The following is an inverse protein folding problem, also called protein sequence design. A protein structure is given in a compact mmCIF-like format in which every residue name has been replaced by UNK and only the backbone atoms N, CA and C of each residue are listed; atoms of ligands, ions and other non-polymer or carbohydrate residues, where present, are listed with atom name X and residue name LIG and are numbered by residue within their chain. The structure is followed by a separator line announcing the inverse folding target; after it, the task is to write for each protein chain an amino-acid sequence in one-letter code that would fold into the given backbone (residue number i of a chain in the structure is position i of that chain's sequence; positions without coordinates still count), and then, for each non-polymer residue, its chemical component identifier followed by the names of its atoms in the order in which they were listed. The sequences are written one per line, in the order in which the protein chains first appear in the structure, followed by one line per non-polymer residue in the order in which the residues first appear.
data_IF_144092488922
#
_entry.id   IF_144092488922
#
_cell.length_a   1.000
_cell.length_b   1.000
_cell.length_c   1.000
_cell.angle_alpha   90.00
_cell.angle_beta   90.00
_cell.angle_gamma   90.00
#
_symmetry.space_group_name_H-M   'P 1'
#
loop_
_entity.id
_entity.type
_entity.pdbx_description
1 polymer ?
#
# COMPACT_ATOMS: atom_id res chain seq x y z
N UNK A 1 75.75 -5.55 -16.09
CA UNK A 1 74.51 -5.84 -16.73
C UNK A 1 73.09 -5.89 -16.14
N UNK A 2 72.76 -4.71 -16.72
CA UNK A 2 71.04 -4.12 -16.14
C UNK A 2 69.62 -4.91 -15.86
N UNK A 3 69.54 -5.96 -15.30
CA UNK A 3 68.16 -5.97 -15.40
C UNK A 3 66.75 -5.29 -14.94
N UNK A 4 66.02 -5.07 -15.80
CA UNK A 4 65.30 -4.14 -15.93
C UNK A 4 63.92 -5.17 -14.60
N UNK A 5 63.71 -4.37 -13.73
CA UNK A 5 62.82 -5.61 -13.12
C UNK A 5 60.99 -4.68 -13.47
N UNK A 6 60.40 -5.23 -14.57
CA UNK A 6 59.20 -4.85 -15.12
C UNK A 6 57.87 -5.29 -13.77
N UNK A 7 57.96 -3.93 -12.54
CA UNK A 7 56.62 -4.26 -11.80
C UNK A 7 55.55 -3.81 -12.73
N UNK A 8 55.18 -5.01 -12.81
CA UNK A 8 53.19 -5.34 -12.83
C UNK A 8 52.59 -4.64 -11.73
N UNK A 9 51.75 -3.39 -11.80
CA UNK A 9 50.86 -2.79 -11.23
C UNK A 9 49.62 -3.52 -11.26
N UNK A 10 48.98 -4.24 -10.52
CA UNK A 10 47.64 -5.23 -10.83
C UNK A 10 46.68 -3.78 -10.05
N UNK A 11 46.00 -3.23 -11.01
CA UNK A 11 45.32 -2.26 -10.37
C UNK A 11 43.83 -3.09 -9.55
N UNK A 12 43.75 -3.68 -8.38
CA UNK A 12 42.62 -4.47 -8.40
C UNK A 12 41.52 -3.07 -8.33
N UNK A 13 40.83 -3.22 -8.99
CA UNK A 13 39.37 -2.01 -9.05
C UNK A 13 38.54 -3.07 -8.11
N UNK A 14 38.51 -2.49 -6.65
CA UNK A 14 37.49 -2.98 -6.31
C UNK A 14 35.90 -1.93 -6.63
N UNK A 15 35.42 -3.14 -7.56
CA UNK A 15 34.07 -2.88 -7.68
C UNK A 15 33.12 -3.11 -6.42
N UNK A 16 32.82 -1.98 -6.19
CA UNK A 16 31.90 -2.46 -4.62
C UNK A 16 30.73 -2.51 -4.95
N UNK A 17 30.54 -3.70 -4.58
CA UNK A 17 29.18 -4.73 -4.94
C UNK A 17 27.76 -3.85 -4.13
N UNK A 18 27.23 -3.50 -5.23
CA UNK A 18 26.01 -2.31 -5.06
C UNK A 18 24.78 -2.97 -3.64
N UNK A 19 25.36 -2.38 -2.86
CA UNK A 19 25.04 -2.35 -1.65
C UNK A 19 23.30 -2.30 -1.81
N UNK A 20 22.30 -3.29 -1.56
CA UNK A 20 21.02 -3.18 -2.07
C UNK A 20 20.28 -1.97 -1.63
N UNK A 21 20.28 -1.19 -1.86
CA UNK A 21 19.65 0.12 -1.44
C UNK A 21 18.30 -0.01 -0.62
N UNK A 22 18.55 0.29 0.18
CA UNK A 22 17.15 -0.42 1.27
C UNK A 22 15.45 0.12 0.36
N UNK A 23 14.66 -0.68 0.73
CA UNK A 23 13.00 -0.23 0.23
C UNK A 23 13.01 0.91 0.97
N UNK A 24 12.08 2.07 0.00
CA UNK A 24 11.60 3.13 0.86
C UNK A 24 10.85 2.99 2.01
N UNK A 25 9.91 1.71 1.75
CA UNK A 25 9.09 1.61 3.60
C UNK A 25 9.53 1.40 4.44
N UNK A 26 11.02 0.68 4.31
CA UNK A 26 11.76 0.98 5.41
C UNK A 26 12.48 1.88 5.60
N UNK A 27 13.23 2.67 4.75
CA UNK A 27 13.99 3.56 4.95
C UNK A 27 13.27 5.25 5.27
N UNK A 28 12.30 5.11 4.81
CA UNK A 28 11.16 6.59 5.63
C UNK A 28 10.42 6.07 6.94
N UNK A 29 10.54 5.15 7.32
CA UNK A 29 10.08 4.38 8.77
C UNK A 29 10.39 5.10 9.62
N UNK A 30 9.58 5.96 10.68
CA UNK A 30 9.97 6.54 11.75
C UNK A 30 10.63 5.81 12.58
N UNK A 31 11.67 6.07 13.96
CA UNK A 31 11.41 4.99 14.62
C UNK A 31 10.72 5.47 16.14
N UNK A 32 10.02 4.13 15.97
CA UNK A 32 9.24 4.32 17.20
C UNK A 32 9.43 4.84 18.67
N UNK A 33 8.72 5.72 19.29
CA UNK A 33 9.40 6.03 20.78
C UNK A 33 8.76 4.98 21.36
N UNK A 34 9.08 4.95 22.82
CA UNK A 34 8.77 4.56 23.91
C UNK A 34 7.49 4.08 24.26
N UNK A 35 6.51 4.95 23.64
CA UNK A 35 4.96 4.54 24.03
C UNK A 35 4.33 3.69 23.09
N UNK A 36 4.63 3.75 21.91
CA UNK A 36 4.77 3.39 20.27
C UNK A 36 5.33 1.57 20.42
N UNK A 37 6.40 2.21 21.36
CA UNK A 37 7.04 0.12 21.46
C UNK A 37 6.26 -0.46 22.94
N UNK A 38 5.54 0.28 24.07
CA UNK A 38 4.36 -0.69 24.83
C UNK A 38 3.25 -0.87 24.32
N UNK A 39 2.78 0.13 23.64
CA UNK A 39 1.67 -0.03 22.69
C UNK A 39 1.97 -1.35 21.94
N UNK A 40 2.74 -1.31 21.29
CA UNK A 40 2.97 -2.64 20.41
C UNK A 40 3.03 -3.98 20.77
N UNK A 41 3.80 -3.89 22.20
CA UNK A 41 3.54 -5.36 23.43
C UNK A 41 2.38 -5.54 23.87
N UNK A 42 1.93 -4.81 24.14
CA UNK A 42 0.32 -5.00 24.59
C UNK A 42 -0.45 -5.76 23.22
N UNK A 43 0.02 -4.94 22.13
CA UNK A 43 -1.28 -5.75 20.94
C UNK A 43 -0.72 -7.11 20.14
N UNK A 44 0.83 -7.02 20.52
CA UNK A 44 1.38 -8.46 20.52
C UNK A 44 0.91 -9.14 21.09
N UNK A 45 0.52 -9.27 22.61
CA UNK A 45 -0.35 -10.26 23.76
C UNK A 45 -1.68 -10.57 23.20
N UNK A 46 -2.33 -9.72 22.75
CA UNK A 46 -3.50 -9.83 21.94
C UNK A 46 -4.39 -10.27 21.06
N UNK A 47 -2.70 -10.43 20.33
CA UNK A 47 -3.15 -10.74 18.68
C UNK A 47 -3.74 -11.82 18.36
N UNK A 48 -4.60 -12.35 17.54
CA UNK A 48 -5.51 -12.94 17.23
C UNK A 48 -5.70 -13.70 15.77
N UNK A 49 -5.10 -14.29 14.86
CA UNK A 49 -4.99 -14.60 13.57
C UNK A 49 -5.96 -14.78 12.97
N UNK A 50 -6.21 -13.61 12.08
CA UNK A 50 -7.54 -14.04 11.22
C UNK A 50 -7.99 -15.09 10.76
N UNK A 51 -9.21 -15.60 11.59
CA UNK A 51 -9.48 -16.81 10.95
C UNK A 51 -10.76 -16.54 10.07
N UNK A 52 -10.08 -17.15 8.20
CA UNK A 52 -11.54 -17.21 7.77
C UNK A 52 -12.34 -18.02 7.98
N UNK A 53 -13.73 -17.89 8.05
CA UNK A 53 -14.55 -19.04 8.74
C UNK A 53 -15.11 -19.19 7.48
N UNK A 54 -14.75 -21.00 6.71
CA UNK A 54 -16.25 -21.49 5.88
C UNK A 54 -17.58 -21.29 6.53
N UNK A 55 -18.78 -20.85 6.15
CA UNK A 55 -19.84 -21.04 6.67
C UNK A 55 -20.62 -21.82 6.03
N UNK A 56 -20.55 -23.14 6.54
CA UNK A 56 -21.44 -24.24 6.20
C UNK A 56 -22.56 -23.64 5.35
N UNK A 57 -23.30 -24.38 4.30
CA UNK A 57 -24.43 -23.91 3.81
C UNK A 57 -24.65 -22.88 2.64
N UNK A 58 -23.28 -21.82 2.52
CA UNK A 58 -22.97 -21.11 1.60
C UNK A 58 -22.91 -21.19 0.22
N UNK A 59 -24.22 -21.02 -0.90
CA UNK A 59 -23.83 -21.87 -1.62
C UNK A 59 -22.00 -21.45 -3.19
N UNK A 60 -21.67 -21.76 -3.57
CA UNK A 60 -20.48 -21.87 -4.46
C UNK A 60 -20.31 -19.88 -4.73
N UNK A 61 -21.03 -19.52 -5.19
CA UNK A 61 -21.02 -18.78 -6.23
C UNK A 61 -21.67 -17.21 -4.79
N UNK A 62 -21.78 -17.54 -3.72
CA UNK A 62 -21.77 -16.01 -2.52
C UNK A 62 -20.34 -16.79 -1.90
N UNK A 63 -19.88 -17.20 -2.04
CA UNK A 63 -18.34 -18.16 -1.35
C UNK A 63 -17.32 -17.07 -1.85
N UNK A 64 -16.71 -16.49 -0.98
CA UNK A 64 -14.97 -15.75 -1.14
C UNK A 64 -14.43 -16.75 -2.39
N UNK A 65 -13.70 -16.38 -3.68
CA UNK A 65 -13.45 -17.21 -3.92
C UNK A 65 -11.98 -17.27 -3.75
N UNK A 66 -11.49 -18.01 -2.89
CA UNK A 66 -9.93 -18.59 -2.38
C UNK A 66 -9.05 -18.62 -3.60
N UNK A 67 -9.23 -19.23 -4.65
CA UNK A 67 -8.92 -19.64 -5.92
C UNK A 67 -8.34 -18.52 -6.63
N UNK A 68 -7.35 -18.29 -6.68
CA UNK A 68 -6.69 -17.19 -8.28
C UNK A 68 -6.53 -15.80 -7.43
N UNK A 69 -5.95 -15.38 -6.17
CA UNK A 69 -5.23 -14.33 -6.74
C UNK A 69 -4.01 -14.74 -6.75
N UNK A 70 -4.37 -14.53 -8.26
CA UNK A 70 -2.62 -14.65 -8.78
C UNK A 70 -1.78 -13.05 -9.37
N UNK A 71 -2.02 -12.34 -8.33
CA UNK A 71 -1.62 -10.95 -8.26
C UNK A 71 -0.11 -11.29 -6.98
N UNK A 72 0.91 -10.76 -6.95
CA UNK A 72 1.58 -10.36 -5.56
C UNK A 72 0.88 -9.94 -4.87
N UNK A 73 0.87 -9.95 -3.60
CA UNK A 73 0.42 -9.17 -2.38
C UNK A 73 1.00 -8.34 -1.33
N UNK A 74 0.60 -7.83 -0.93
CA UNK A 74 1.37 -6.49 -0.31
C UNK A 74 1.94 -7.24 0.98
N UNK A 75 3.22 -6.50 1.63
CA UNK A 75 3.31 -7.01 2.85
C UNK A 75 2.69 -6.91 4.01
N UNK A 76 1.46 -6.09 4.05
CA UNK A 76 0.28 -6.08 4.86
C UNK A 76 -0.26 -6.83 5.31
N UNK A 77 -0.45 -7.89 4.32
CA UNK A 77 -1.31 -8.93 3.84
C UNK A 77 -0.87 -10.58 4.66
N UNK A 78 0.37 -10.15 5.09
CA UNK A 78 1.45 -11.26 6.19
C UNK A 78 0.68 -11.13 7.32
N UNK A 79 -0.38 -10.07 8.13
CA UNK A 79 -0.84 -9.51 9.38
C UNK A 79 -2.19 -9.56 9.17
N UNK A 80 -2.22 -8.51 8.12
CA UNK A 80 -3.87 -8.50 7.89
C UNK A 80 -5.02 -9.01 6.66
N UNK A 81 -5.81 -9.53 7.15
CA UNK A 81 -6.47 -9.78 6.17
C UNK A 81 -7.01 -8.85 4.68
N UNK A 82 -6.91 -10.06 3.74
CA UNK A 82 -7.67 -9.07 2.27
C UNK A 82 -8.60 -7.95 2.64
N UNK A 83 -9.60 -8.02 3.70
CA UNK A 83 -10.97 -6.74 4.02
C UNK A 83 -10.43 -6.86 5.21
N UNK A 84 -9.37 -5.87 5.14
CA UNK A 84 -8.93 -4.93 6.81
C UNK A 84 -10.07 -4.45 7.32
N UNK A 85 -11.17 -3.54 6.72
CA UNK A 85 -11.78 -2.52 7.14
C UNK A 85 -13.08 -3.41 7.50
N UNK A 86 -13.48 -3.47 9.09
CA UNK A 86 -14.71 -4.22 9.67
C UNK A 86 -15.51 -3.54 10.45
N UNK A 87 -14.37 -2.62 11.23
CA UNK A 87 -15.08 -1.66 12.31
C UNK A 87 -16.49 -0.96 11.85
N UNK A 88 -15.79 -0.25 11.15
CA UNK A 88 -17.40 0.61 10.61
C UNK A 88 -18.18 -0.24 9.48
N UNK A 89 -19.39 -0.40 9.95
CA UNK A 89 -20.49 -0.77 8.89
C UNK A 89 -20.69 -0.23 7.95
N UNK A 90 -20.24 1.46 8.17
CA UNK A 90 -20.77 2.42 6.81
C UNK A 90 -20.19 2.77 5.91
N UNK A 91 -18.56 2.48 6.34
CA UNK A 91 -17.27 2.94 5.05
C UNK A 91 -16.69 1.53 4.66
N UNK A 92 -17.02 0.20 5.76
CA UNK A 92 -15.99 -0.96 5.07
C UNK A 92 -16.50 -1.23 3.72
N UNK A 93 -17.52 -1.32 3.17
CA UNK A 93 -17.85 -1.67 1.51
C UNK A 93 -16.76 -1.12 0.60
N UNK A 94 -17.31 0.26 1.24
CA UNK A 94 -16.14 1.09 0.19
C UNK A 94 -15.01 1.26 0.65
N UNK A 95 -14.26 1.05 1.44
CA UNK A 95 -12.81 1.27 1.91
C UNK A 95 -11.81 -0.45 1.68
N UNK A 96 -12.93 -1.56 1.47
CA UNK A 96 -12.40 -2.72 1.09
C UNK A 96 -12.40 -2.82 -0.14
N UNK A 97 -13.76 -2.06 -0.92
CA UNK A 97 -13.33 -2.11 -2.35
C UNK A 97 -12.49 -1.28 -3.43
N UNK A 98 -11.59 -0.26 -2.18
CA UNK A 98 -10.60 0.29 -2.68
C UNK A 98 -9.03 -0.45 -2.49
N UNK A 99 -8.91 -1.31 -1.80
CA UNK A 99 -7.81 -2.35 -1.83
C UNK A 99 -7.97 -2.82 -3.22
N UNK A 100 -8.46 -3.35 -4.40
CA UNK A 100 -8.46 -3.91 -5.63
C UNK A 100 -7.88 -2.81 -6.36
N UNK A 101 -8.34 -1.87 -5.99
CA UNK A 101 -7.22 -0.38 -7.31
C UNK A 101 -6.36 0.11 -6.55
N UNK A 102 -6.02 0.58 -5.07
CA UNK A 102 -5.26 1.12 -4.29
C UNK A 102 -4.73 0.38 -3.07
N UNK A 103 -3.09 0.60 -3.55
CA UNK A 103 -2.21 -0.02 -2.39
C UNK A 103 -3.03 0.54 -0.71
N UNK A 104 -2.34 -0.51 0.31
CA UNK A 104 -2.44 0.15 1.39
C UNK A 104 -1.81 1.19 1.93
N UNK A 105 -0.29 0.84 1.03
CA UNK A 105 0.80 2.41 1.40
C UNK A 105 0.02 3.27 1.03
N UNK A 106 -0.88 3.30 0.22
CA UNK A 106 -1.23 4.62 -0.40
C UNK A 106 -2.27 5.52 0.73
N UNK A 107 -2.73 4.72 1.04
CA UNK A 107 -3.64 5.44 2.03
C UNK A 107 -2.88 5.18 3.64
N UNK A 108 -2.35 4.24 4.14
CA UNK A 108 -1.68 4.12 5.08
C UNK A 108 -0.28 4.85 5.56
N UNK A 109 0.53 4.76 4.85
CA UNK A 109 1.73 5.44 4.62
C UNK A 109 2.07 6.49 4.54
N UNK A 110 2.11 6.93 5.74
CA UNK A 110 2.55 8.63 6.01
C UNK A 110 3.65 9.02 6.61
N UNK A 111 4.81 8.92 6.22
CA UNK A 111 5.58 9.61 7.00
C UNK A 111 5.98 11.31 6.99
N UNK A 112 6.62 11.81 7.91
CA UNK A 112 6.67 13.29 7.78
C UNK A 112 7.56 14.14 7.05
N UNK A 113 6.50 14.56 6.59
CA UNK A 113 8.34 15.56 5.54
C UNK A 113 8.75 15.17 4.25
N UNK A 114 7.95 14.21 3.73
CA UNK A 114 7.87 13.13 2.73
C UNK A 114 7.03 13.59 1.94
N UNK A 115 7.44 13.67 0.13
CA UNK A 115 6.18 13.87 -1.00
C UNK A 115 6.07 12.53 -1.92
N UNK A 116 5.01 11.71 -2.07
CA UNK A 116 5.32 10.46 -3.04
C UNK A 116 4.14 10.96 -4.40
N UNK A 117 5.45 10.35 -5.67
CA UNK A 117 5.19 10.36 -6.67
C UNK A 117 3.50 9.36 -6.62
N UNK A 118 2.12 9.40 -7.01
CA UNK A 118 1.39 8.29 -6.58
C UNK A 118 1.30 7.92 -8.68
N UNK A 119 1.49 6.31 -8.60
CA UNK A 119 1.61 5.77 -10.14
C UNK A 119 0.55 4.68 -9.94
N UNK A 120 0.17 4.09 -11.33
CA UNK A 120 0.03 2.54 -10.95
C UNK A 120 1.11 1.34 -11.17
N UNK A 121 0.93 0.61 -10.19
CA UNK A 121 1.69 -0.64 -10.08
C UNK A 121 1.29 -1.53 -10.47
N UNK A 122 1.82 -2.67 -11.46
CA UNK A 122 1.34 -3.27 -12.11
C UNK A 122 1.49 -5.03 -10.81
N UNK A 123 0.30 -5.21 -10.14
CA UNK A 123 1.38 -6.51 -8.77
C UNK A 123 0.84 -7.58 -9.91
N UNK A 124 0.53 -7.97 -11.15
CA UNK A 124 0.47 -9.14 -11.85
C UNK A 124 1.90 -9.66 -12.33
N UNK A 125 2.75 -8.22 -12.54
CA UNK A 125 3.66 -8.31 -13.18
C UNK A 125 4.68 -8.85 -12.14
N UNK A 126 5.78 -9.90 -12.88
CA UNK A 126 6.81 -10.70 -11.73
C UNK A 126 8.19 -9.16 -12.16
N UNK A 127 8.09 -8.39 -13.32
CA UNK A 127 9.14 -7.27 -13.17
C UNK A 127 8.88 -6.38 -13.07
N UNK A 128 8.49 -5.82 -11.44
CA UNK A 128 8.12 -4.86 -10.81
C UNK A 128 9.00 -3.91 -10.68
N UNK A 129 8.80 -2.67 -12.09
CA UNK A 129 9.29 -1.18 -11.62
C UNK A 129 8.82 -0.30 -13.13
N UNK A 130 8.39 -0.62 -14.25
CA UNK A 130 8.21 -0.61 -15.43
C UNK A 130 7.09 0.36 -14.97
N UNK A 131 7.21 1.46 -15.09
CA UNK A 131 6.14 3.11 -14.76
C UNK A 131 5.37 2.37 -16.15
N UNK A 132 3.88 2.17 -16.18
CA UNK A 132 2.91 2.42 -17.18
C UNK A 132 2.56 3.38 -17.77
N UNK A 133 3.18 4.01 -18.76
CA UNK A 133 2.66 5.03 -18.86
C UNK A 133 1.58 4.48 -20.43
N UNK A 134 0.66 4.96 -20.26
CA UNK A 134 -0.87 4.84 -20.96
C UNK A 134 0.01 5.39 -22.18
N UNK A 135 0.19 4.61 -22.91
CA UNK A 135 0.51 5.09 -24.29
C UNK A 135 -0.73 6.05 -25.13
N UNK A 136 -0.13 6.90 -25.59
CA UNK A 136 -1.18 8.16 -26.18
C UNK A 136 -2.23 7.84 -26.82
N UNK A 137 -3.33 7.26 -26.62
CA UNK A 137 -4.58 7.12 -27.51
C UNK A 137 -5.38 8.20 -27.36
N UNK A 138 -6.33 8.94 -28.06
CA UNK A 138 -6.86 10.37 -28.02
C UNK A 138 -7.70 10.23 -26.23
N UNK A 139 -7.39 11.13 -25.81
CA UNK A 139 -7.95 11.48 -24.28
C UNK A 139 -9.48 11.22 -24.10
N UNK A 140 -10.22 11.02 -25.02
CA UNK A 140 -11.77 11.75 -25.09
C UNK A 140 -12.58 10.14 -24.78
N UNK A 141 -11.32 8.72 -25.18
CA UNK A 141 -12.56 7.93 -24.95
C UNK A 141 -11.54 7.05 -24.13
N UNK A 142 -11.16 6.94 -22.98
CA UNK A 142 -9.97 6.13 -22.01
C UNK A 142 -11.23 4.99 -21.47
N UNK A 143 -12.29 3.84 -21.72
CA UNK A 143 -13.09 3.27 -21.18
C UNK A 143 -12.87 3.08 -19.42
N UNK A 144 -11.77 2.77 -19.48
CA UNK A 144 -11.09 2.18 -18.04
C UNK A 144 -9.66 2.81 -17.26
N UNK A 145 -10.43 3.81 -16.56
CA UNK A 145 -8.87 4.74 -15.86
C UNK A 145 -7.73 2.87 -15.41
N UNK A 146 -8.02 2.26 -14.86
CA UNK A 146 -7.32 1.41 -14.46
C UNK A 146 -6.50 0.05 -15.38
N UNK A 147 -5.50 0.47 -15.72
CA UNK A 147 -4.90 -0.06 -17.02
C UNK A 147 -4.54 -1.66 -17.09
N UNK A 148 -4.90 -2.19 -15.90
CA UNK A 148 -4.82 -3.87 -15.78
C UNK A 148 -5.74 -4.67 -14.59
N UNK A 149 -5.90 -5.75 -14.74
CA UNK A 149 -6.78 -6.22 -13.56
C UNK A 149 -6.00 -6.16 -12.51
N UNK A 150 -4.77 -6.36 -12.21
CA UNK A 150 -3.75 -6.28 -10.70
C UNK A 150 -3.50 -4.85 -10.65
N UNK A 151 -3.92 -3.42 -11.50
CA UNK A 151 -2.95 -2.56 -11.28
C UNK A 151 -3.18 -1.88 -10.27
N UNK A 152 -2.91 -1.43 -9.25
CA UNK A 152 -3.12 -0.53 -7.95
C UNK A 152 -2.44 0.53 -8.14
N UNK A 153 -3.08 2.04 -7.35
CA UNK A 153 -2.06 3.09 -6.99
C UNK A 153 -1.69 2.83 -6.26
N UNK A 154 -0.26 2.97 -5.90
CA UNK A 154 1.05 2.71 -4.63
C UNK A 154 1.69 4.35 -4.87
N UNK A 155 2.56 4.52 -4.04
CA UNK A 155 3.73 5.42 -3.47
C UNK A 155 4.90 5.14 -4.22
N UNK A 156 5.42 6.78 -4.62
CA UNK A 156 7.01 6.05 -5.38
C UNK A 156 7.67 7.53 -4.76
N UNK A 157 8.76 7.08 -4.48
CA UNK A 157 10.11 7.51 -3.75
C UNK A 157 10.81 7.38 -4.58
N UNK A 158 11.39 8.79 -5.53
CA UNK A 158 12.83 8.80 -6.15
C UNK A 158 12.48 7.66 -7.22
N UNK A 159 11.67 7.64 -7.91
CA UNK A 159 11.41 6.72 -8.79
C UNK A 159 10.85 4.59 -8.19
N UNK A 160 11.26 5.05 -6.84
CA UNK A 160 10.73 3.46 -6.72
C UNK A 160 9.46 3.06 -5.61
N UNK A 161 9.01 1.99 -5.66
CA UNK A 161 7.97 1.81 -5.04
C UNK A 161 8.24 1.51 -3.29
N UNK A 162 6.96 2.59 -3.02
CA UNK A 162 7.57 3.16 -1.56
C UNK A 162 6.50 1.85 -0.98
N UNK A 163 6.57 0.31 -1.02
CA UNK A 163 5.69 -0.55 -0.56
C UNK A 163 7.06 -1.64 -0.79
N UNK A 164 6.36 -3.10 0.21
CA UNK A 164 6.93 -4.29 -0.68
C UNK A 164 5.73 -5.22 -0.30
N UNK A 165 6.62 -6.27 -0.59
CA UNK A 165 5.17 -7.64 -1.57
C UNK A 165 5.82 -8.43 0.01
N UNK A 166 4.63 -10.08 -0.41
CA UNK A 166 4.82 -11.00 1.10
C UNK A 166 6.33 -11.80 0.57
N UNK A 167 6.05 -11.38 -0.73
CA UNK A 167 7.45 -12.79 -0.90
C UNK A 167 9.09 -12.43 -1.48
N UNK A 168 9.21 -10.76 -0.57
CA UNK A 168 10.07 -10.48 -1.11
C UNK A 168 11.09 -10.55 -0.34
N UNK A 169 12.17 -10.91 -0.49
CA UNK A 169 13.54 -10.82 0.80
C UNK A 169 13.14 -10.78 2.17
N UNK A 170 12.77 -9.14 2.11
CA UNK A 170 12.60 -8.75 3.69
C UNK A 170 11.40 -8.90 4.15
N UNK A 171 10.52 -9.14 3.70
CA UNK A 171 9.17 -9.80 3.90
C UNK A 171 8.74 -11.21 4.59
N UNK A 172 9.99 -11.70 3.86
CA UNK A 172 9.97 -13.51 4.10
C UNK A 172 10.98 -13.19 6.10
N UNK A 173 11.67 -12.51 6.16
CA UNK A 173 12.42 -12.25 7.63
C UNK A 173 11.59 -11.44 8.50
N UNK A 174 10.53 -10.38 8.01
CA UNK A 174 9.38 -9.91 8.95
C UNK A 174 8.26 -11.03 8.98
N UNK A 175 7.81 -12.12 8.36
CA UNK A 175 7.36 -13.09 8.59
C UNK A 175 7.89 -14.14 9.58
N UNK A 176 9.34 -14.48 9.08
CA UNK A 176 9.75 -15.50 10.31
C UNK A 176 10.29 -14.91 11.47
N UNK A 177 10.57 -13.71 12.09
CA UNK A 177 10.42 -12.73 13.20
C UNK A 177 9.03 -12.76 13.39
N UNK A 178 8.12 -12.22 13.14
CA UNK A 178 6.19 -12.49 13.21
C UNK A 178 6.21 -14.03 14.12
N UNK A 179 6.43 -14.99 13.41
CA UNK A 179 6.75 -16.41 13.70
C UNK A 179 7.07 -17.01 15.34
N UNK A 180 8.15 -16.97 15.07
CA UNK A 180 9.57 -17.31 15.26
C UNK A 180 10.31 -16.76 16.96
N UNK A 181 9.85 -15.11 16.41
CA UNK A 181 10.81 -14.36 17.51
C UNK A 181 10.62 -13.71 18.76
N UNK A 182 10.79 -13.52 19.47
CA UNK A 182 10.53 -13.48 21.08
C UNK A 182 9.33 -12.03 21.21
N UNK A 183 8.80 -12.41 22.26
CA UNK A 183 7.74 -11.51 22.33
C UNK A 183 8.46 -9.82 22.39
N UNK A 184 9.29 -9.55 22.72
CA UNK A 184 10.57 -8.15 22.39
C UNK A 184 10.71 -7.79 20.58
N UNK A 185 10.82 -8.69 20.24
CA UNK A 185 11.04 -8.33 18.39
C UNK A 185 9.94 -8.14 18.15
N UNK A 186 8.99 -9.21 18.25
CA UNK A 186 7.62 -8.93 17.86
C UNK A 186 7.03 -7.60 18.10
N UNK A 187 7.49 -7.21 19.41
CA UNK A 187 7.09 -5.77 19.35
C UNK A 187 7.98 -4.68 18.62
N UNK A 188 8.94 -4.60 18.68
CA UNK A 188 10.41 -4.03 18.12
C UNK A 188 9.38 -3.87 16.28
N UNK A 189 9.52 -5.01 16.00
CA UNK A 189 9.26 -5.06 14.27
C UNK A 189 7.75 -4.07 14.19
N UNK A 190 6.85 -4.65 15.20
CA UNK A 190 5.63 -4.00 15.02
C UNK A 190 5.34 -2.66 15.03
N UNK A 191 6.34 -1.85 16.40
CA UNK A 191 6.16 -0.72 16.18
C UNK A 191 7.03 -0.01 15.10
N UNK A 192 8.37 -0.65 14.46
CA UNK A 192 8.94 -0.17 13.44
C UNK A 192 7.97 -0.18 12.29
N UNK A 193 7.43 -1.23 11.70
CA UNK A 193 6.00 -1.33 10.41
C UNK A 193 5.41 -0.27 10.86
N UNK A 194 4.67 0.02 12.02
CA UNK A 194 3.47 0.99 12.28
C UNK A 194 3.88 2.51 12.50
N UNK A 195 5.39 2.43 12.64
CA UNK A 195 5.56 3.84 13.17
C UNK A 195 5.40 5.14 12.31
N UNK A 196 5.34 4.88 10.53
CA UNK A 196 5.02 6.19 9.40
C UNK A 196 3.77 5.41 9.16
N UNK A 197 2.76 4.43 9.75
CA UNK A 197 1.01 4.63 9.77
C UNK A 197 0.44 5.08 10.16
N UNK A 198 -0.17 5.43 9.81
CA UNK A 198 -2.22 6.17 9.89
C UNK A 198 -2.69 5.47 9.73
N UNK A 199 -3.54 4.61 11.43
CA UNK A 199 -3.99 4.34 11.67
C UNK A 199 -5.53 4.56 11.01
N UNK A 200 -6.07 5.48 10.53
CA UNK A 200 -7.73 5.82 10.00
C UNK A 200 -7.21 6.06 8.06
N UNK A 201 -5.48 6.07 8.17
CA UNK A 201 -5.44 6.27 6.41
C UNK A 201 -6.09 7.75 5.91
N UNK A 202 -5.65 7.97 4.92
CA UNK A 202 -6.52 9.02 4.30
C UNK A 202 -7.53 9.26 4.12
N UNK A 203 -8.57 10.71 4.30
CA UNK A 203 -9.53 10.91 4.20
C UNK A 203 -9.97 10.59 2.54
N UNK A 204 -11.43 10.57 2.67
CA UNK A 204 -12.02 10.53 1.36
C UNK A 204 -11.47 12.10 0.57
N UNK A 205 -11.77 12.73 1.39
CA UNK A 205 -11.65 13.89 0.66
C UNK A 205 -9.74 14.21 0.24
N UNK A 206 -9.13 13.89 0.72
CA UNK A 206 -7.61 13.71 -0.12
C UNK A 206 -7.54 13.11 -1.32
N UNK A 207 -8.50 12.42 -1.94
CA UNK A 207 -8.46 11.78 -3.25
C UNK A 207 -9.54 12.80 -4.16
N UNK A 208 -10.32 12.56 -3.59
CA UNK A 208 -12.03 13.19 -4.23
C UNK A 208 -12.88 14.40 -3.65
N UNK A 209 -11.16 15.27 -4.13
CA UNK A 209 -12.20 16.85 -3.75
C UNK A 209 -11.03 17.27 -5.23
N UNK A 210 -12.01 18.35 -5.62
CA UNK A 210 -11.80 19.29 -7.15
C UNK A 210 -10.61 20.06 -6.96
N UNK A 211 -10.13 20.60 -6.06
CA UNK A 211 -9.47 21.61 -6.45
C UNK A 211 -7.59 21.14 -5.46
N UNK A 212 -7.56 20.33 -4.87
CA UNK A 212 -6.40 19.86 -4.04
C UNK A 212 -7.13 18.38 -3.56
N UNK A 213 -6.58 17.28 -4.55
CA UNK A 213 -6.06 16.07 -4.41
C UNK A 213 -4.75 15.59 -4.16
N UNK A 214 -4.73 14.75 -3.76
CA UNK A 214 -3.16 13.29 -2.91
C UNK A 214 -3.03 13.10 -4.11
N UNK A 215 -3.87 12.35 -5.17
CA UNK A 215 -3.18 11.83 -6.26
C UNK A 215 -3.63 12.80 -7.43
N UNK A 216 -2.88 13.12 -8.46
CA UNK A 216 -2.60 13.51 -10.23
C UNK A 216 -3.30 12.60 -10.73
N UNK A 217 -4.73 12.87 -10.82
CA UNK A 217 -5.30 12.15 -11.81
C UNK A 217 -5.40 12.38 -12.87
N UNK A 218 -4.48 13.16 -13.37
CA UNK A 218 -3.73 13.46 -14.70
C UNK A 218 -2.80 12.53 -15.15
N UNK A 219 -1.89 12.85 -14.05
CA UNK A 219 -0.87 11.78 -13.90
C UNK A 219 -0.91 10.17 -14.42
N UNK A 220 -2.23 9.81 -13.36
CA UNK A 220 -2.90 8.26 -13.71
C UNK A 220 -4.41 8.36 -14.76
N UNK A 221 -3.74 8.98 -16.06
CA UNK A 221 -4.24 8.83 -17.02
C UNK A 221 -5.97 8.56 -16.83
N UNK A 222 -6.47 9.56 -16.07
CA UNK A 222 -7.70 10.20 -16.36
C UNK A 222 -8.06 11.29 -17.38
N UNK A 223 -8.94 11.43 -18.02
CA UNK A 223 -9.76 12.12 -19.05
C UNK A 223 -10.19 13.23 -17.97
N UNK A 224 -10.46 14.14 -19.08
CA UNK A 224 -11.55 15.24 -17.93
C UNK A 224 -12.82 15.73 -17.51
N UNK A 225 -13.20 14.87 -17.73
CA UNK A 225 -15.14 13.72 -17.21
C UNK A 225 -14.51 13.17 -16.11
N UNK A 226 -13.47 12.30 -15.86
CA UNK A 226 -13.61 11.38 -15.23
C UNK A 226 -12.79 11.86 -13.93
N UNK A 227 -11.84 12.78 -14.37
CA UNK A 227 -11.43 13.90 -13.58
C UNK A 227 -12.83 14.80 -12.79
N UNK A 228 -13.42 14.90 -13.33
CA UNK A 228 -14.70 15.83 -13.01
C UNK A 228 -15.75 15.13 -11.53
N UNK A 229 -15.83 14.04 -12.32
CA UNK A 229 -16.89 12.60 -11.90
C UNK A 229 -16.39 11.86 -10.61
N UNK A 230 -14.37 11.77 -10.21
CA UNK A 230 -13.98 11.28 -8.92
C UNK A 230 -13.96 12.68 -8.03
N UNK A 231 -13.68 13.75 -8.68
CA UNK A 231 -14.06 14.49 -7.58
C UNK A 231 -15.32 15.30 -7.37
N UNK A 232 -16.01 14.66 -8.05
CA UNK A 232 -18.06 15.03 -7.57
C UNK A 232 -18.17 13.82 -7.09
N UNK A 233 -17.56 13.18 -6.51
CA UNK A 233 -18.43 11.48 -6.15
C UNK A 233 -19.77 12.05 -4.75
N UNK A 234 -20.04 11.80 -5.46
CA UNK A 234 -21.63 12.18 -4.15
C UNK A 234 -21.34 11.11 -2.67
N UNK A 235 -20.62 9.94 -2.77
CA UNK A 235 -20.52 8.88 -1.77
C UNK A 235 -19.33 10.06 -0.95
N UNK A 236 -18.47 9.97 -1.46
CA UNK A 236 -17.11 10.64 -0.89
C UNK A 236 -17.66 11.92 -0.59
N UNK A 237 -18.18 12.67 -1.30
CA UNK A 237 -19.02 14.21 -0.32
C UNK A 237 -20.17 13.58 0.59
N UNK A 238 -20.73 12.97 0.71
CA UNK A 238 -21.09 12.21 1.99
C UNK A 238 -20.81 11.95 3.14
N UNK A 239 -19.32 11.27 2.97
CA UNK A 239 -18.80 10.60 3.93
C UNK A 239 -18.17 11.76 4.59
N UNK A 240 -17.75 12.99 3.80
CA UNK A 240 -16.88 14.18 4.22
C UNK A 240 -17.78 14.69 5.57
N UNK A 241 -18.89 14.76 5.27
CA UNK A 241 -19.73 15.70 6.08
C UNK A 241 -19.85 15.26 7.29
N UNK A 242 -19.64 13.98 7.70
CA UNK A 242 -19.59 13.02 8.95
C UNK A 242 -18.74 13.14 9.50
N UNK A 243 -18.71 13.61 10.87
CA UNK A 243 -17.83 13.13 11.92
C UNK A 243 -17.37 12.10 12.84
N UNK A 244 -18.48 11.98 12.82
CA UNK A 244 -18.84 10.58 13.75
C UNK A 244 -19.07 9.18 12.70
N UNK A 245 -18.00 8.08 13.46
CA UNK A 245 -18.14 6.79 12.63
C UNK A 245 -19.37 6.08 12.92
N UNK A 246 -20.16 6.32 13.72
CA UNK A 246 -21.34 5.45 14.61
C UNK A 246 -23.46 6.37 14.96
N UNK A 247 -22.84 7.78 13.58
CA UNK A 247 -23.97 8.78 13.19
C UNK A 247 -24.83 7.83 12.39
N UNK A 248 -26.22 7.73 12.61
CA UNK A 248 -27.09 6.93 11.43
C UNK A 248 -27.22 7.24 10.28
N UNK A 249 -27.33 6.97 9.25
CA UNK A 249 -27.16 6.97 8.24
C UNK A 249 -28.97 7.22 7.73
N UNK A 250 -29.57 8.41 6.67
CA UNK A 250 -30.65 8.45 6.21
C UNK A 250 -30.12 8.01 4.71
N UNK A 251 -30.77 7.26 3.77
CA UNK A 251 -30.57 7.25 2.60
C UNK A 251 -31.16 8.18 1.57
N UNK A 252 -32.01 9.83 2.64
CA UNK A 252 -32.35 10.59 1.84
C UNK A 252 -31.05 11.36 1.92
N UNK A 253 -29.94 11.16 2.89
CA UNK A 253 -29.24 12.11 2.78
C UNK A 253 -27.63 11.98 1.77
N UNK A 254 -27.87 10.55 1.12
CA UNK A 254 -27.45 10.70 -0.07
C UNK A 254 -27.56 11.75 -1.35
N UNK A 255 -28.78 11.74 -1.44
CA UNK A 255 -29.06 12.70 -2.36
C UNK A 255 -29.01 14.59 -2.49
N UNK A 256 -28.68 14.62 -1.77
CA UNK A 256 -27.87 16.34 -1.35
C UNK A 256 -26.74 16.71 -1.61
#
# INVERSE_FOLDING_TARGET
MTMKLLSLVFLFSLSALPVPAKNPYFMLGEVPDARALREAGKQVDHYREPKISEVVGIPPFHRRNSATETDRQSLCRVCHAALPHRESLRKRSFLNMHTRYIACETCHFQPQGVSFDYRWLDYGALDCCQVMVAGGMDREAVPSLVPRPAARIAPFFQGRPALLFKDDFLAREIRATWKEGAREDRARLKARLHASLKKDGRRCADCHHRKQTLLDWRVLNASEGQVRAIGDNAIARFFSRYRDKDQRLRMTELLR
#
